data_IF_330798644583
#
_entry.id   IF_330798644583
#
_cell.length_a   1.000
_cell.length_b   1.000
_cell.length_c   1.000
_cell.angle_alpha   90.00
_cell.angle_beta   90.00
_cell.angle_gamma   90.00
#
_symmetry.space_group_name_H-M   'P 1'
#
loop_
_entity.id
_entity.type
_entity.pdbx_description
1 polymer ?
#
# COMPACT_ATOMS: atom_id res chain seq x y z
N UNK A 1 -22.19 3.86 -11.45
CA UNK A 1 -22.33 4.41 -10.06
C UNK A 1 -22.56 3.87 -9.15
N UNK A 2 -21.80 3.81 -8.21
CA UNK A 2 -21.90 2.72 -7.16
C UNK A 2 -23.51 3.06 -5.97
N UNK A 3 -23.65 1.32 -6.17
CA UNK A 3 -25.11 0.94 -5.47
C UNK A 3 -25.47 1.08 -4.14
N UNK A 4 -26.37 1.71 -3.25
CA UNK A 4 -26.50 1.58 -2.19
C UNK A 4 -25.42 1.80 -1.21
N UNK A 5 -24.51 3.20 -1.39
CA UNK A 5 -23.41 3.13 -0.85
C UNK A 5 -23.46 3.79 0.63
N UNK A 6 -24.93 4.78 0.84
CA UNK A 6 -25.08 4.89 2.19
C UNK A 6 -25.62 4.17 3.20
N UNK A 7 -26.22 2.90 2.36
CA UNK A 7 -26.32 2.08 3.40
C UNK A 7 -25.09 0.89 3.82
N UNK A 8 -24.08 1.00 3.52
CA UNK A 8 -23.36 -0.26 3.77
C UNK A 8 -22.09 0.85 4.09
N UNK A 9 -21.78 2.05 3.73
CA UNK A 9 -20.21 2.64 4.50
C UNK A 9 -20.85 3.13 5.73
N UNK A 10 -19.46 3.54 6.46
CA UNK A 10 -19.33 4.05 8.43
C UNK A 10 -20.15 4.82 8.39
N UNK A 11 -21.38 5.08 9.14
CA UNK A 11 -22.13 6.31 9.83
C UNK A 11 -21.47 7.07 10.16
N UNK A 12 -20.37 7.06 10.63
CA UNK A 12 -19.73 8.49 11.25
C UNK A 12 -18.34 9.44 10.23
N UNK A 13 -18.67 8.23 9.17
CA UNK A 13 -17.93 8.70 7.68
C UNK A 13 -18.75 9.99 6.52
N UNK A 14 -19.82 8.38 6.59
CA UNK A 14 -20.95 9.61 5.92
C UNK A 14 -21.82 10.79 6.69
N UNK A 15 -21.81 10.91 7.90
CA UNK A 15 -22.26 12.03 8.37
C UNK A 15 -21.34 13.43 8.05
N UNK A 16 -20.09 13.32 7.25
CA UNK A 16 -19.08 14.70 7.61
C UNK A 16 -18.93 14.60 6.38
N UNK A 17 -18.98 13.19 5.19
CA UNK A 17 -18.38 13.32 4.17
C UNK A 17 -19.62 12.77 2.92
N UNK A 18 -19.11 12.79 1.47
CA UNK A 18 -19.95 13.05 0.59
C UNK A 18 -19.65 10.91 0.68
N UNK A 19 -20.92 10.20 0.34
CA UNK A 19 -20.44 8.71 0.37
C UNK A 19 -19.71 7.79 -0.35
N UNK A 20 -19.22 8.65 -1.69
CA UNK A 20 -18.46 8.05 -2.44
C UNK A 20 -16.86 8.53 -2.07
N UNK A 21 -16.60 9.78 -0.96
CA UNK A 21 -15.05 9.54 -0.56
C UNK A 21 -14.84 8.18 0.54
N UNK A 22 -15.95 8.33 1.69
CA UNK A 22 -16.31 6.91 1.84
C UNK A 22 -15.88 5.94 1.63
N UNK A 23 -15.99 5.86 0.25
CA UNK A 23 -15.54 4.27 -0.47
C UNK A 23 -13.64 4.30 -0.43
N UNK A 24 -12.86 5.39 -0.49
CA UNK A 24 -11.85 4.98 -0.13
C UNK A 24 -11.25 5.37 0.88
N UNK A 25 -9.94 4.53 1.04
CA UNK A 25 -9.63 4.49 2.64
C UNK A 25 -8.87 5.97 3.75
N UNK A 26 -8.66 6.48 2.66
CA UNK A 26 -7.96 7.66 3.12
C UNK A 26 -9.39 8.40 3.96
N UNK A 27 -10.41 8.45 3.54
CA UNK A 27 -11.83 9.02 4.70
C UNK A 27 -12.18 8.02 5.35
N UNK A 28 -12.08 6.87 4.92
CA UNK A 28 -13.19 5.74 5.94
C UNK A 28 -12.01 4.94 7.13
N UNK A 29 -10.86 5.32 6.93
CA UNK A 29 -9.98 4.99 8.05
C UNK A 29 -10.34 5.84 9.53
N UNK A 30 -10.58 6.96 8.91
CA UNK A 30 -11.30 8.19 9.86
C UNK A 30 -12.15 7.85 10.82
N UNK A 31 -12.88 6.88 10.58
CA UNK A 31 -14.05 6.78 11.22
C UNK A 31 -13.78 5.05 12.12
N UNK A 32 -12.76 4.51 11.20
CA UNK A 32 -12.89 3.11 12.25
C UNK A 32 -11.92 3.38 13.21
N UNK A 33 -12.67 2.47 14.59
CA UNK A 33 -12.62 1.91 15.90
C UNK A 33 -11.39 1.19 16.61
N UNK A 34 -11.81 -0.17 15.54
CA UNK A 34 -11.04 -0.85 15.96
C UNK A 34 -9.59 -1.09 15.36
N UNK A 35 -8.82 -1.73 16.22
CA UNK A 35 -7.41 -1.89 16.15
C UNK A 35 -7.22 -2.70 14.70
N UNK A 36 -5.91 -2.23 13.41
CA UNK A 36 -6.44 -2.50 12.29
C UNK A 36 -4.59 -2.73 12.16
N UNK A 37 -4.18 -3.29 11.26
CA UNK A 37 -3.03 -3.44 10.85
C UNK A 37 -3.15 -3.20 9.40
N UNK A 38 -2.25 -2.34 8.79
CA UNK A 38 -2.37 -2.03 7.45
C UNK A 38 -0.83 -2.20 6.84
N UNK A 39 -1.07 -2.98 5.50
CA UNK A 39 -0.14 -3.80 5.05
C UNK A 39 -0.70 -3.21 3.40
N UNK A 40 0.62 -2.45 2.27
CA UNK A 40 0.15 -2.03 1.61
C UNK A 40 1.92 -2.22 0.51
N UNK A 41 2.17 -2.50 -0.84
CA UNK A 41 2.92 -1.85 -1.42
C UNK A 41 3.20 -0.37 -1.21
N UNK A 42 3.84 0.25 -1.40
CA UNK A 42 4.18 1.81 -1.60
C UNK A 42 4.19 2.36 -3.45
N UNK A 43 4.51 0.96 -4.15
CA UNK A 43 3.90 0.93 -5.59
C UNK A 43 3.51 -0.13 -6.28
N UNK A 44 2.26 -0.34 -5.70
CA UNK A 44 1.42 -1.67 -5.92
C UNK A 44 1.12 -1.51 -7.16
N UNK A 45 1.31 -2.82 -7.73
CA UNK A 45 1.45 -2.82 -9.10
C UNK A 45 0.12 -2.85 -9.72
N UNK A 46 -0.58 -3.41 -9.41
CA UNK A 46 -2.00 -3.37 -9.84
C UNK A 46 -2.41 -1.99 -10.31
N UNK A 47 -2.69 -1.27 -8.94
CA UNK A 47 -3.06 0.36 -8.79
C UNK A 47 -2.45 0.90 -10.11
N UNK A 48 -0.79 0.78 -10.18
CA UNK A 48 0.20 1.20 -10.95
C UNK A 48 -0.61 0.79 -12.20
N UNK A 49 -1.05 -0.38 -12.40
CA UNK A 49 -1.24 -0.63 -14.24
C UNK A 49 -2.91 -0.38 -14.41
N UNK A 50 -3.55 -0.36 -13.81
CA UNK A 50 -5.19 -0.33 -13.78
C UNK A 50 -5.91 0.83 -13.40
N UNK A 51 -4.92 1.71 -12.56
CA UNK A 51 -6.08 3.21 -11.95
C UNK A 51 -4.52 3.98 -12.45
N UNK A 52 -3.61 4.19 -12.58
CA UNK A 52 -2.76 5.47 -12.76
C UNK A 52 -2.37 5.31 -14.34
N UNK A 53 -1.99 3.83 -15.11
CA UNK A 53 -1.71 4.02 -16.60
C UNK A 53 -2.31 2.76 -16.96
N UNK A 54 -3.93 2.92 -16.61
CA UNK A 54 -3.97 1.85 -17.58
C UNK A 54 -4.50 1.86 -19.16
N UNK A 55 -4.29 0.82 -20.26
CA UNK A 55 -4.23 0.61 -21.11
C UNK A 55 -4.67 1.46 -22.11
N UNK A 56 -5.85 1.78 -21.94
CA UNK A 56 -7.28 3.14 -23.24
C UNK A 56 -6.62 4.31 -22.24
N UNK A 57 -5.70 4.86 -21.71
CA UNK A 57 -5.28 5.79 -21.12
C UNK A 57 -3.88 6.67 -21.25
N UNK A 58 -3.25 5.26 -21.40
CA UNK A 58 -1.48 5.36 -21.73
C UNK A 58 -1.54 5.91 -23.46
N UNK A 59 -1.57 6.84 -23.82
CA UNK A 59 -1.39 7.00 -25.35
C UNK A 59 0.45 7.12 -25.70
N UNK A 60 1.18 7.25 -24.24
CA UNK A 60 2.50 7.39 -24.81
C UNK A 60 3.12 6.27 -24.44
N UNK A 61 3.88 5.63 -25.32
CA UNK A 61 5.12 4.21 -25.14
C UNK A 61 6.24 4.41 -24.38
N UNK A 62 6.10 5.46 -23.94
CA UNK A 62 7.24 5.37 -22.77
C UNK A 62 6.93 4.82 -21.36
N UNK A 63 5.58 4.67 -21.13
CA UNK A 63 5.16 4.18 -19.83
C UNK A 63 4.83 2.44 -19.90
N UNK A 64 4.34 2.54 -20.86
CA UNK A 64 4.58 0.53 -21.78
C UNK A 64 5.29 -0.35 -20.49
N UNK A 65 6.87 0.22 -20.93
CA UNK A 65 7.51 -0.79 -20.09
C UNK A 65 7.98 -0.78 -18.53
N UNK A 66 7.35 0.41 -18.23
CA UNK A 66 7.76 1.00 -16.96
C UNK A 66 6.54 0.70 -15.73
N UNK A 67 5.19 1.05 -16.22
CA UNK A 67 4.13 0.50 -15.65
C UNK A 67 4.05 -1.31 -15.51
N UNK A 68 4.64 -2.50 -16.30
CA UNK A 68 4.67 -3.51 -16.08
C UNK A 68 5.84 -4.09 -15.35
N UNK A 69 6.83 -2.81 -15.67
CA UNK A 69 8.26 -3.49 -14.23
C UNK A 69 9.02 -2.00 -14.23
N UNK A 70 8.58 -1.83 -13.09
CA UNK A 70 9.24 -0.56 -12.63
C UNK A 70 10.90 0.09 -12.50
N UNK A 71 11.40 -1.38 -12.39
CA UNK A 71 13.21 -1.05 -12.75
C UNK A 71 12.94 -0.69 -14.72
N UNK A 72 12.26 -0.72 -15.44
CA UNK A 72 12.70 -0.17 -16.59
C UNK A 72 11.69 1.23 -16.79
N UNK A 73 11.42 2.05 -15.50
CA UNK A 73 11.41 3.74 -15.30
C UNK A 73 12.56 4.34 -15.10
N UNK A 74 12.52 5.45 -15.98
CA UNK A 74 13.39 6.50 -15.86
C UNK A 74 13.05 7.26 -14.79
N UNK A 75 13.84 7.78 -14.51
CA UNK A 75 14.30 8.79 -13.37
C UNK A 75 12.89 10.09 -12.86
N UNK A 76 12.46 10.24 -14.00
CA UNK A 76 11.33 11.44 -14.28
C UNK A 76 9.56 10.40 -13.85
N UNK A 77 9.77 9.06 -14.65
CA UNK A 77 8.76 7.90 -14.34
C UNK A 77 8.90 7.67 -12.04
N UNK A 78 9.93 7.50 -12.00
CA UNK A 78 10.17 7.12 -10.39
C UNK A 78 9.62 8.49 -9.85
N UNK A 79 10.14 9.77 -10.35
CA UNK A 79 9.64 11.02 -9.27
C UNK A 79 7.88 10.94 -9.64
N UNK A 80 7.44 10.32 -10.80
CA UNK A 80 5.93 10.61 -10.35
C UNK A 80 5.37 9.57 -9.47
N UNK A 81 5.91 8.47 -9.55
CA UNK A 81 5.45 7.44 -8.19
C UNK A 81 5.87 7.55 -7.23
N UNK A 82 6.94 8.33 -6.66
CA UNK A 82 7.69 8.90 -5.25
C UNK A 82 6.50 9.49 -5.16
N UNK A 83 5.85 10.86 -6.55
CA UNK A 83 4.74 11.60 -5.31
C UNK A 83 3.62 10.96 -4.87
N UNK A 84 3.18 9.61 -5.52
CA UNK A 84 2.31 8.58 -5.33
C UNK A 84 2.14 8.28 -3.93
N UNK A 85 3.44 7.69 -3.64
CA UNK A 85 4.03 6.92 -2.85
C UNK A 85 3.62 8.00 -1.64
N UNK A 86 4.12 9.19 -1.69
CA UNK A 86 4.20 10.10 -0.76
C UNK A 86 3.10 10.67 -0.31
N UNK A 87 1.70 10.83 -1.38
CA UNK A 87 0.66 11.01 -1.10
C UNK A 87 -0.22 10.17 -0.38
N UNK A 88 -0.13 8.49 -0.46
CA UNK A 88 -0.69 7.55 0.45
C UNK A 88 0.04 7.82 1.81
N UNK A 89 1.22 7.96 1.62
CA UNK A 89 1.90 7.85 3.40
C UNK A 89 1.49 8.89 3.91
N UNK A 90 1.30 10.02 3.66
CA UNK A 90 0.86 11.52 4.19
C UNK A 90 -0.74 11.38 4.94
N UNK A 91 -1.40 10.19 3.64
CA UNK A 91 -3.04 9.92 4.23
C UNK A 91 -3.02 9.42 5.47
N UNK A 92 -2.02 8.01 5.78
CA UNK A 92 -2.07 7.33 6.34
C UNK A 92 -1.49 7.88 8.10
N UNK A 93 -1.11 8.94 8.15
CA UNK A 93 -0.20 10.25 8.96
C UNK A 93 -1.70 9.87 9.94
N UNK A 94 -2.69 9.60 9.70
CA UNK A 94 -4.14 9.92 10.78
C UNK A 94 -3.83 8.84 11.69
N UNK A 95 -3.37 7.78 11.35
CA UNK A 95 -3.21 6.46 12.55
C UNK A 95 -1.51 6.81 13.38
N UNK A 96 -1.18 7.84 12.95
CA UNK A 96 0.37 7.50 13.89
C UNK A 96 0.00 7.33 15.49
N UNK A 97 -0.82 8.33 15.83
CA UNK A 97 -2.05 8.45 16.92
C UNK A 97 -2.21 7.05 17.97
N UNK A 98 -2.25 6.44 17.06
CA UNK A 98 -3.60 4.96 17.34
C UNK A 98 -2.18 4.05 17.20
N UNK A 99 -1.83 3.61 18.96
CA UNK A 99 -1.16 3.07 19.69
C UNK A 99 -0.76 1.39 19.37
N UNK A 100 -2.19 1.25 19.21
CA UNK A 100 -2.86 -0.51 19.16
C UNK A 100 -2.75 -0.92 17.62
N UNK A 101 -2.86 0.41 16.45
CA UNK A 101 -2.67 0.32 14.90
C UNK A 101 -1.15 -0.17 14.73
N UNK A 102 -1.08 -0.91 13.57
CA UNK A 102 0.21 -1.52 12.63
C UNK A 102 0.26 -0.93 11.16
N UNK A 103 1.23 -0.83 11.05
CA UNK A 103 1.80 -0.22 9.63
C UNK A 103 2.90 -1.19 8.89
N UNK A 104 2.70 -1.63 7.89
CA UNK A 104 3.96 -1.71 7.25
C UNK A 104 3.96 -1.26 5.19
N UNK A 105 4.69 -1.02 5.30
CA UNK A 105 4.29 -0.43 3.82
C UNK A 105 5.97 -0.77 2.84
N UNK A 106 6.50 -1.64 2.17
CA UNK A 106 7.38 -1.85 1.78
C UNK A 106 7.55 -0.89 0.39
N UNK A 107 8.61 -0.90 -0.09
CA UNK A 107 9.08 -0.69 -1.65
C UNK A 107 8.90 -1.00 -2.85
N UNK A 108 8.50 -2.52 -2.21
CA UNK A 108 8.04 -3.41 -3.30
C UNK A 108 7.42 -3.35 -4.76
N UNK A 109 7.39 -3.53 -5.90
CA UNK A 109 6.61 -3.30 -6.96
C UNK A 109 5.79 -4.61 -7.05
N UNK A 110 5.06 -4.74 -6.42
CA UNK A 110 4.06 -5.81 -5.95
C UNK A 110 2.24 -5.85 -6.05
N UNK A 111 1.64 -6.62 -5.51
CA UNK A 111 0.16 -7.03 -5.25
C UNK A 111 0.26 -7.77 -4.49
N UNK A 112 -0.78 -8.00 -3.72
CA UNK A 112 -1.69 -9.58 -2.60
C UNK A 112 -0.62 -9.51 -2.14
N UNK A 113 0.65 -9.31 -0.96
CA UNK A 113 1.14 -9.64 -0.68
C UNK A 113 1.20 -10.92 0.32
N UNK A 114 0.04 -10.80 1.24
CA UNK A 114 -0.54 -11.73 1.67
C UNK A 114 -0.91 -12.93 1.97
N UNK A 115 -1.40 -13.13 -0.17
CA UNK A 115 -1.57 -14.31 -0.26
C UNK A 115 -0.32 -15.26 -0.55
N UNK A 116 0.89 -15.04 -0.94
CA UNK A 116 1.83 -15.36 -1.63
C UNK A 116 2.98 -15.80 -0.43
N UNK A 117 3.36 -17.54 -0.10
CA UNK A 117 4.51 -17.63 1.30
C UNK A 117 5.45 -16.63 0.45
N UNK A 118 6.16 -16.32 -0.60
CA UNK A 118 7.16 -15.32 -1.21
C UNK A 118 7.15 -14.34 -0.67
N UNK A 119 5.96 -13.74 -0.63
CA UNK A 119 6.05 -12.19 -0.16
C UNK A 119 5.45 -12.11 1.78
N UNK A 120 5.18 -12.97 1.59
CA UNK A 120 4.67 -13.19 3.49
C UNK A 120 5.83 -13.60 3.91
N UNK A 121 6.28 -14.33 3.90
CA UNK A 121 7.15 -15.00 5.28
C UNK A 121 8.50 -15.86 4.89
N UNK A 122 8.43 -15.91 3.46
CA UNK A 122 9.92 -16.87 3.14
C UNK A 122 11.12 -16.09 3.28
N UNK A 123 12.59 -16.78 3.26
CA UNK A 123 14.04 -16.46 3.10
C UNK A 123 13.93 -15.12 2.57
N UNK A 124 13.67 -15.30 1.30
CA UNK A 124 13.63 -13.99 0.02
C UNK A 124 12.32 -13.18 0.30
N UNK A 125 11.61 -12.91 1.82
CA UNK A 125 10.29 -12.01 1.42
C UNK A 125 11.18 -11.01 1.56
N UNK A 126 9.95 -9.78 1.63
CA UNK A 126 10.72 -8.50 1.32
C UNK A 126 10.72 -8.14 3.08
N UNK A 127 12.04 -7.21 3.40
CA UNK A 127 11.84 -7.15 4.29
C UNK A 127 12.25 -5.67 4.98
N UNK A 128 11.81 -5.02 5.92
CA UNK A 128 12.23 -3.66 6.15
C UNK A 128 13.37 -3.59 7.95
N UNK A 129 14.97 -3.55 7.53
CA UNK A 129 15.25 -3.90 8.34
C UNK A 129 15.42 -5.70 8.58
N UNK A 130 15.68 -6.27 9.52
CA UNK A 130 15.51 -7.98 9.77
C UNK A 130 14.29 -8.56 9.68
N UNK A 131 12.91 -7.55 9.34
CA UNK A 131 11.73 -8.32 9.76
C UNK A 131 10.99 -8.62 8.42
N UNK A 132 10.25 -9.55 8.25
CA UNK A 132 9.39 -10.25 6.90
C UNK A 132 7.92 -9.27 7.86
N UNK A 133 6.90 -9.35 6.55
CA UNK A 133 5.84 -8.91 6.73
C UNK A 133 5.07 -10.06 7.94
N UNK A 134 5.00 -11.27 7.72
CA UNK A 134 4.75 -12.39 8.82
C UNK A 134 5.39 -12.25 10.45
N UNK A 135 6.58 -11.79 10.53
CA UNK A 135 6.83 -11.30 11.29
C UNK A 135 6.63 -9.87 12.40
N UNK A 136 6.64 -9.15 11.36
CA UNK A 136 5.83 -8.05 12.05
C UNK A 136 4.20 -7.85 11.94
N UNK A 137 3.21 -8.68 11.73
CA UNK A 137 2.13 -8.75 11.51
C UNK A 137 1.88 -9.88 13.07
N UNK A 138 2.97 -10.63 13.11
CA UNK A 138 3.01 -11.67 14.03
C UNK A 138 3.12 -10.99 15.69
N UNK A 139 4.25 -10.04 15.37
CA UNK A 139 4.72 -9.63 16.67
C UNK A 139 3.59 -8.41 16.91
N UNK A 140 2.52 -7.50 16.15
CA UNK A 140 1.56 -6.73 16.77
C UNK A 140 0.39 -7.77 17.08
N UNK A 141 -0.06 -8.44 16.29
CA UNK A 141 -1.09 -9.85 16.71
C UNK A 141 -1.21 -9.81 17.90
N UNK A 142 0.22 -10.43 18.48
CA UNK A 142 0.70 -11.22 19.60
C UNK A 142 1.21 -9.92 20.54
N UNK A 143 1.03 -8.45 20.76
CA UNK A 143 1.40 -7.58 21.43
C UNK A 143 3.01 -7.02 21.64
N UNK A 144 4.09 -8.31 20.73
CA UNK A 144 5.14 -8.16 21.41
C UNK A 144 5.76 -6.87 20.83
N UNK A 145 4.85 -6.13 19.89
CA UNK A 145 5.59 -4.75 20.07
C UNK A 145 4.33 -3.82 18.92
N UNK A 146 4.04 -2.46 20.08
CA UNK A 146 3.25 -1.72 20.43
C UNK A 146 3.43 -1.00 19.36
N UNK A 147 2.72 -0.10 18.34
CA UNK A 147 2.55 0.65 17.24
C UNK A 147 3.47 0.92 16.29
N UNK A 148 3.79 -0.16 15.87
CA UNK A 148 4.46 -0.93 14.66
C UNK A 148 4.43 -0.26 13.42
N UNK A 149 5.08 1.35 13.37
CA UNK A 149 4.58 1.83 11.77
C UNK A 149 5.83 1.70 11.10
N UNK A 150 5.80 0.73 10.25
CA UNK A 150 7.51 0.70 9.05
C UNK A 150 6.80 0.85 7.64
N UNK A 151 7.67 1.98 7.32
CA UNK A 151 7.59 2.49 6.05
C UNK A 151 8.94 2.22 5.39
N UNK A 152 9.12 2.18 4.10
CA UNK A 152 10.37 2.20 3.82
C UNK A 152 10.56 3.25 2.88
N UNK A 153 12.00 3.43 2.15
CA UNK A 153 12.88 4.59 1.69
C UNK A 153 12.18 4.22 0.39
N UNK A 154 11.83 5.65 -0.47
CA UNK A 154 11.55 5.26 -1.80
C UNK A 154 12.20 4.38 -2.72
N UNK A 155 12.03 4.02 -4.02
CA UNK A 155 12.29 2.89 -4.51
C UNK A 155 14.10 3.39 -5.63
N UNK A 156 14.50 2.71 -5.85
CA UNK A 156 15.19 1.29 -5.40
C UNK A 156 15.79 0.82 -4.38
N UNK A 157 15.23 1.67 -3.44
CA UNK A 157 16.66 1.36 -2.15
C UNK A 157 15.83 -0.42 -1.63
N UNK A 158 15.32 -1.26 -1.56
CA UNK A 158 14.60 -1.92 -0.88
C UNK A 158 15.52 -3.76 -1.61
N UNK A 159 16.97 -3.61 -1.37
CA UNK A 159 17.48 -5.36 -1.99
C UNK A 159 16.71 -6.21 -1.74
N UNK A 160 15.87 -6.42 -0.65
CA UNK A 160 15.39 -7.34 -0.16
C UNK A 160 13.52 -7.90 -1.49
N UNK A 161 13.08 -6.98 -1.96
CA UNK A 161 12.17 -6.50 -2.93
C UNK A 161 12.82 -7.98 -4.28
N UNK A 162 11.53 -9.06 -4.46
CA UNK A 162 11.88 -9.98 -5.21
C UNK A 162 11.07 -9.65 -6.92
N UNK A 163 12.10 -9.12 -7.48
CA UNK A 163 11.91 -8.97 -9.17
C UNK A 163 11.22 -9.40 -9.79
N UNK A 164 10.71 -10.42 -9.24
CA UNK A 164 9.67 -11.79 -10.16
C UNK A 164 8.45 -11.64 -9.32
N UNK A 165 7.28 -11.01 -10.50
CA UNK A 165 5.77 -11.01 -9.86
C UNK A 165 4.91 -12.63 -9.71
N UNK A 166 4.69 -12.56 -8.93
CA UNK A 166 3.97 -14.13 -8.29
C UNK A 166 3.94 -14.62 -10.07
N UNK A 167 3.78 -15.90 -10.04
CA UNK A 167 2.78 -16.40 -11.30
C UNK A 167 1.61 -16.97 -11.44
#
# INVERSE_FOLDING_TARGET
QLQNVRQVLHKDCLANKDPTECFFPTELIKSIRTPMFILNSAYDSWQIQNVLLPTSSSPEKSWLSCKDNIGNCNSTQIKVLDEIRNTMINDLKVINDKADWGMFIDSCFTHCQTLFRISWSSPTSPRLGNKNIAKVVGDWYFGRSQGVKEIDCEYPCNPTCNSLPPP
#
